data_IF_698854550492
#
_entry.id   IF_698854550492
#
_cell.length_a   1.000
_cell.length_b   1.000
_cell.length_c   1.000
_cell.angle_alpha   90.00
_cell.angle_beta   90.00
_cell.angle_gamma   90.00
#
_symmetry.space_group_name_H-M   'P 1'
#
loop_
_entity.id
_entity.type
_entity.pdbx_description
1 polymer ?
#
# COMPACT_ATOMS: atom_id res chain seq x y z
N UNK A 1 -3.50 -9.91 9.96
CA UNK A 1 -4.01 -8.97 9.07
C UNK A 1 -3.58 -7.48 10.36
N UNK A 2 -3.58 -7.64 11.49
CA UNK A 2 -3.46 -6.45 12.18
C UNK A 2 -2.17 -5.66 11.85
N UNK A 3 -1.33 -6.60 12.32
CA UNK A 3 0.34 -6.39 12.65
C UNK A 3 0.94 -5.17 10.71
N UNK A 4 0.01 -6.32 9.40
CA UNK A 4 0.41 -5.66 8.50
C UNK A 4 -0.27 -4.09 8.25
N UNK A 5 -1.39 -3.96 8.60
CA UNK A 5 -2.28 -2.67 8.76
C UNK A 5 -1.31 -1.71 9.57
N UNK A 6 -1.24 -2.04 10.79
CA UNK A 6 -0.29 -0.75 11.85
C UNK A 6 0.83 -0.48 11.31
N UNK A 7 1.44 -1.36 10.95
CA UNK A 7 3.49 -1.46 9.79
C UNK A 7 3.43 -0.71 8.85
N UNK A 8 2.01 -0.62 8.02
CA UNK A 8 1.71 0.73 7.08
C UNK A 8 1.27 1.92 7.21
N UNK A 9 1.28 1.58 8.59
CA UNK A 9 0.77 3.34 9.18
C UNK A 9 2.22 4.41 8.63
N UNK A 10 2.92 4.00 8.93
CA UNK A 10 4.19 5.04 8.62
C UNK A 10 4.51 4.68 7.17
N UNK A 11 4.26 4.10 6.30
CA UNK A 11 4.09 4.27 4.79
C UNK A 11 3.30 4.79 4.26
N UNK A 12 1.88 5.01 4.70
CA UNK A 12 0.66 5.61 4.58
C UNK A 12 1.08 7.12 4.65
N UNK A 13 1.34 7.41 6.07
CA UNK A 13 1.85 8.89 6.53
C UNK A 13 2.80 9.43 5.57
N UNK A 14 3.83 8.71 4.71
CA UNK A 14 4.95 9.18 4.09
C UNK A 14 4.49 8.98 2.57
N UNK A 15 3.65 8.63 1.67
CA UNK A 15 2.55 8.44 0.83
C UNK A 15 1.93 10.34 0.73
N UNK A 16 1.26 10.29 1.90
CA UNK A 16 0.45 11.58 1.76
C UNK A 16 1.60 12.88 1.77
N UNK A 17 2.73 12.66 2.92
CA UNK A 17 3.36 13.62 2.75
C UNK A 17 4.66 13.57 1.61
N UNK A 18 4.71 12.69 0.86
CA UNK A 18 5.33 12.63 -0.47
C UNK A 18 4.21 13.77 -1.35
N UNK A 19 2.84 13.29 -1.45
CA UNK A 19 1.57 14.08 -2.19
C UNK A 19 2.17 15.20 -1.89
N UNK A 20 1.86 15.77 -0.21
CA UNK A 20 1.67 17.08 -0.15
C UNK A 20 3.13 17.92 -0.62
N UNK A 21 3.74 17.86 -0.91
CA UNK A 21 5.36 18.36 -1.13
C UNK A 21 5.30 18.21 -2.83
N UNK A 22 5.08 17.23 -3.69
CA UNK A 22 4.73 16.97 -4.87
C UNK A 22 3.64 16.99 -5.57
N UNK A 23 2.88 16.87 -5.38
CA UNK A 23 1.32 17.19 -5.34
C UNK A 23 0.85 15.95 -5.72
N UNK A 24 1.67 15.29 -6.24
CA UNK A 24 1.17 13.36 -6.50
C UNK A 24 1.95 12.33 -5.38
N UNK A 25 1.26 11.03 -5.18
CA UNK A 25 1.61 10.00 -4.96
C UNK A 25 2.70 9.23 -5.84
N UNK A 26 3.96 9.01 -5.09
CA UNK A 26 5.04 8.20 -5.91
C UNK A 26 4.94 7.28 -6.73
N UNK A 27 5.53 6.91 -7.82
CA UNK A 27 5.29 5.91 -8.72
C UNK A 27 5.70 4.68 -8.16
N UNK A 28 6.46 4.35 -7.23
CA UNK A 28 7.09 3.58 -6.72
C UNK A 28 7.44 3.85 -5.08
N UNK A 29 7.69 2.71 -4.20
CA UNK A 29 7.68 3.43 -3.02
C UNK A 29 8.63 3.56 -2.57
N UNK A 30 9.85 3.24 -3.39
CA UNK A 30 11.35 3.35 -3.31
C UNK A 30 11.92 4.89 -3.28
N UNK A 31 10.98 5.91 -3.66
CA UNK A 31 11.16 7.04 -3.49
C UNK A 31 10.55 8.17 -2.40
N UNK A 32 10.33 6.98 -1.41
CA UNK A 32 9.85 7.62 -0.22
C UNK A 32 11.47 7.67 0.55
N UNK A 33 11.92 6.98 0.44
CA UNK A 33 13.45 6.35 0.77
C UNK A 33 14.79 7.16 -0.05
N UNK A 34 15.52 8.05 1.06
CA UNK A 34 15.61 8.21 2.27
C UNK A 34 15.02 9.50 3.17
N UNK A 35 14.11 9.96 2.05
CA UNK A 35 13.62 11.65 2.75
C UNK A 35 12.65 11.06 3.32
N UNK A 36 11.39 10.47 3.23
CA UNK A 36 10.54 10.07 4.01
C UNK A 36 10.34 9.13 5.05
N UNK A 37 10.99 7.86 4.92
CA UNK A 37 11.43 6.95 5.49
C UNK A 37 12.53 6.18 5.33
N UNK A 38 13.19 5.83 6.65
CA UNK A 38 14.50 5.18 5.96
C UNK A 38 14.97 3.70 5.65
N UNK A 39 13.73 2.70 5.68
CA UNK A 39 13.18 1.71 4.68
C UNK A 39 11.68 1.90 4.43
N UNK A 40 11.35 0.80 3.48
CA UNK A 40 10.32 0.34 3.12
C UNK A 40 9.85 -0.39 4.59
N UNK A 41 8.79 -0.28 5.10
CA UNK A 41 8.59 -1.37 6.15
C UNK A 41 8.17 -2.62 5.31
N UNK A 42 8.27 -3.92 5.72
CA UNK A 42 7.43 -5.15 5.96
C UNK A 42 5.88 -5.78 6.45
N UNK A 43 5.30 -6.04 5.83
CA UNK A 43 3.98 -6.20 6.54
C UNK A 43 4.05 -7.49 7.23
N UNK A 44 5.28 -8.60 6.92
CA UNK A 44 5.29 -9.84 8.22
C UNK A 44 6.68 -10.31 7.67
N UNK A 45 6.87 -11.37 8.04
CA UNK A 45 8.36 -12.00 8.30
C UNK A 45 8.56 -12.55 6.58
N UNK A 46 9.54 -11.99 5.55
CA UNK A 46 9.88 -12.34 4.23
C UNK A 46 8.91 -11.54 3.51
N UNK A 47 7.44 -11.04 3.37
CA UNK A 47 6.47 -10.94 2.70
C UNK A 47 6.87 -8.97 2.61
N UNK A 48 6.39 -8.79 1.19
CA UNK A 48 6.59 -7.16 1.18
C UNK A 48 4.96 -7.09 0.84
N UNK A 49 5.28 -5.51 0.95
CA UNK A 49 3.73 -4.80 0.47
C UNK A 49 3.72 -4.49 -1.54
N UNK A 50 3.01 -5.00 -1.97
CA UNK A 50 2.99 -4.15 -3.04
C UNK A 50 1.86 -2.93 -3.31
N UNK A 51 2.70 -2.13 -4.14
CA UNK A 51 2.02 -0.67 -4.42
C UNK A 51 1.86 -0.58 -6.22
N UNK A 52 0.64 -0.28 -6.51
CA UNK A 52 0.30 0.64 -7.36
C UNK A 52 -0.03 1.95 -7.29
N UNK A 53 0.75 2.72 -8.19
CA UNK A 53 0.04 4.23 -8.19
C UNK A 53 -0.83 4.20 -9.25
N UNK A 54 -1.79 4.90 -9.24
CA UNK A 54 -2.88 5.71 -10.02
C UNK A 54 -2.17 6.29 -11.10
N UNK A 55 -2.77 6.13 -12.44
CA UNK A 55 -2.70 7.13 -13.38
C UNK A 55 -2.19 8.46 -12.97
N UNK A 56 -1.27 9.27 -12.99
CA UNK A 56 -0.61 10.86 -13.12
C UNK A 56 -0.38 10.71 -11.58
N UNK A 57 -0.54 9.94 -10.53
CA UNK A 57 -0.11 9.82 -9.16
C UNK A 57 -1.76 10.53 -8.26
N UNK A 58 -2.90 10.69 -9.53
CA UNK A 58 -3.98 10.94 -7.94
C UNK A 58 -4.47 9.90 -6.91
N UNK A 59 -4.10 8.57 -6.64
CA UNK A 59 -4.29 7.40 -5.68
C UNK A 59 -3.02 6.79 -5.65
N UNK A 60 -2.88 5.45 -5.01
CA UNK A 60 -2.73 4.01 -5.03
C UNK A 60 -3.38 2.74 -4.56
N UNK A 61 -3.10 2.07 -4.75
CA UNK A 61 -3.27 0.83 -3.70
C UNK A 61 -2.79 -0.08 -3.63
N UNK A 62 -2.29 -0.08 -1.80
CA UNK A 62 -1.56 -0.82 -1.68
C UNK A 62 -1.56 -2.36 -0.81
N UNK A 63 -1.25 -3.47 -0.92
CA UNK A 63 -1.59 -4.53 0.06
C UNK A 63 -0.48 -5.56 0.42
N UNK A 64 -0.84 -6.62 1.02
CA UNK A 64 0.16 -7.52 1.36
C UNK A 64 -0.65 -9.00 1.64
N UNK A 65 -0.17 -10.22 1.74
CA UNK A 65 -0.61 -11.53 1.90
C UNK A 65 -0.20 -11.53 3.34
N UNK A 66 -1.18 -12.03 4.20
CA UNK A 66 -1.10 -11.77 5.87
C UNK A 66 -0.61 -13.42 6.22
N UNK A 67 -0.53 -14.89 5.60
CA UNK A 67 -0.18 -15.47 5.70
C UNK A 67 0.67 -16.55 5.07
N UNK A 68 1.61 -17.66 4.83
CA UNK A 68 2.14 -18.22 4.15
C UNK A 68 1.16 -19.48 3.20
N UNK A 69 0.24 -19.90 4.35
CA UNK A 69 -0.64 -20.88 3.81
C UNK A 69 -2.24 -20.66 3.39
N UNK A 70 -2.68 -19.46 3.69
CA UNK A 70 -4.10 -19.11 3.20
C UNK A 70 -3.96 -17.61 2.02
N UNK A 71 -4.61 -17.61 1.69
CA UNK A 71 -5.20 -17.11 0.34
C UNK A 71 -5.67 -15.18 0.66
N UNK A 72 -5.31 -14.81 1.92
CA UNK A 72 -5.65 -13.80 3.18
C UNK A 72 -4.78 -12.63 2.60
N UNK A 73 -5.66 -11.22 1.45
CA UNK A 73 -4.89 -10.51 1.55
C UNK A 73 -5.46 -9.37 2.43
N UNK A 74 -4.56 -7.97 2.50
CA UNK A 74 -5.03 -7.40 2.73
C UNK A 74 -5.01 -5.88 1.72
N UNK A 75 -5.86 -5.29 1.85
CA UNK A 75 -5.62 -4.25 0.71
C UNK A 75 -6.08 -2.83 1.01
N UNK A 76 -5.76 -1.73 0.69
CA UNK A 76 -6.29 0.11 1.30
C UNK A 76 -6.18 0.63 -0.19
N UNK A 77 -7.32 1.25 -0.52
CA UNK A 77 -7.03 2.30 -1.80
C UNK A 77 -7.04 3.87 -0.50
N UNK A 78 -6.04 4.66 -1.48
CA UNK A 78 -6.12 5.93 -1.19
C UNK A 78 -7.22 6.65 -1.81
N UNK A 79 -8.17 6.31 -2.88
CA UNK A 79 -9.62 6.93 -2.97
C UNK A 79 -10.41 6.43 -2.05
N UNK A 80 -10.30 5.34 -1.53
CA UNK A 80 -11.73 4.58 -0.57
C UNK A 80 -11.02 4.88 0.97
N UNK A 81 -9.95 5.39 0.78
CA UNK A 81 -9.28 5.35 2.46
C UNK A 81 -9.53 4.42 3.51
N UNK A 82 -9.58 2.87 3.03
CA UNK A 82 -10.20 2.23 3.83
C UNK A 82 -9.41 0.86 3.58
N UNK A 83 -8.97 -0.16 4.16
CA UNK A 83 -8.51 -0.94 4.30
C UNK A 83 -9.61 -2.33 4.24
N UNK A 84 -9.41 -3.41 3.13
CA UNK A 84 -10.37 -4.48 2.55
C UNK A 84 -9.51 -5.75 2.54
N UNK A 85 -10.24 -6.54 3.61
CA UNK A 85 -9.38 -7.90 3.79
C UNK A 85 -10.06 -8.93 3.68
N UNK A 86 -9.92 -10.05 2.66
CA UNK A 86 -10.32 -10.98 1.61
C UNK A 86 -9.48 -12.27 1.85
N UNK A 87 -10.24 -13.47 1.91
CA UNK A 87 -9.53 -14.96 1.86
C UNK A 87 -9.32 -15.37 0.25
N UNK A 88 -9.35 -14.96 -0.61
CA UNK A 88 -9.03 -14.82 -1.89
C UNK A 88 -7.86 -13.48 -2.52
N UNK A 89 -7.62 -13.99 -3.52
CA UNK A 89 -6.82 -13.13 -4.35
C UNK A 89 -7.34 -11.83 -4.53
N UNK A 90 -7.33 -10.62 -4.12
CA UNK A 90 -8.35 -10.01 -3.64
C UNK A 90 -9.22 -9.27 -5.20
N UNK A 91 -10.34 -9.24 -4.94
CA UNK A 91 -10.91 -9.37 -5.74
C UNK A 91 -11.39 -7.61 -6.39
N UNK A 92 -10.99 -7.10 -5.72
CA UNK A 92 -10.84 -5.80 -5.85
C UNK A 92 -9.16 -5.22 -6.86
N UNK A 93 -8.36 -5.52 -7.71
CA UNK A 93 -7.45 -5.58 -8.45
C UNK A 93 -7.96 -5.77 -9.82
N UNK A 94 -9.31 -6.38 -10.68
CA UNK A 94 -9.76 -5.85 -11.57
C UNK A 94 -10.29 -4.53 -11.36
N UNK A 95 -10.98 -4.17 -10.61
CA UNK A 95 -11.66 -3.09 -10.71
C UNK A 95 -10.73 -1.91 -9.41
N UNK A 96 -9.71 -2.17 -9.86
CA UNK A 96 -8.66 -1.16 -8.59
C UNK A 96 -8.90 0.34 -9.51
N UNK A 97 -9.14 1.52 -8.49
CA UNK A 97 -9.83 2.55 -8.79
C UNK A 97 -8.68 3.12 -9.67
N UNK A 98 -7.35 2.72 -9.67
CA UNK A 98 -6.27 3.13 -10.29
C UNK A 98 -6.26 2.56 -11.84
N UNK A 99 -6.90 1.53 -12.74
CA UNK A 99 -7.16 1.18 -13.70
C UNK A 99 -7.05 2.40 -14.54
#
# INVERSE_FOLDING_TARGET
>A
PQQGKQRANELLASLEKHKGKTGKYPSELNQLVPEYLPAIPHPAWRYAYTYEACQHGEGYTLYFRQAKDADNYCGYSSKAQQWICTDSLPPYFYDSPCQ
#
